data_IF_766768590012
#
_entry.id   IF_766768590012
#
_cell.length_a   1.000
_cell.length_b   1.000
_cell.length_c   1.000
_cell.angle_alpha   90.00
_cell.angle_beta   90.00
_cell.angle_gamma   90.00
#
_symmetry.space_group_name_H-M   'P 1'
#
loop_
_entity.id
_entity.type
_entity.pdbx_description
1 polymer ?
#
# COMPACT_ATOMS: atom_id res chain seq x y z
N UNK A 1 23.48 -3.51 7.95
CA UNK A 1 25.17 -2.89 8.02
C UNK A 1 25.21 -1.86 7.19
N UNK A 2 25.11 -2.69 6.08
CA UNK A 2 25.78 -1.74 5.04
C UNK A 2 25.30 0.05 4.83
N UNK A 3 23.42 -0.48 4.96
CA UNK A 3 22.85 1.30 4.80
C UNK A 3 23.17 2.00 5.92
N UNK A 4 23.78 1.39 7.14
CA UNK A 4 24.08 2.10 7.83
C UNK A 4 25.31 3.22 8.10
N UNK A 5 25.91 2.26 7.66
CA UNK A 5 27.45 2.31 7.19
C UNK A 5 27.84 3.47 6.14
N UNK A 6 26.97 3.57 5.16
CA UNK A 6 27.00 4.93 4.09
C UNK A 6 25.95 5.88 4.81
N UNK A 7 24.92 5.80 5.37
CA UNK A 7 23.92 6.73 6.00
C UNK A 7 24.87 7.81 6.82
N UNK A 8 25.86 8.85 5.76
CA UNK A 8 25.93 9.93 6.24
C UNK A 8 25.37 11.11 6.71
N UNK A 9 24.07 11.10 5.65
CA UNK A 9 23.47 11.58 5.53
C UNK A 9 22.53 12.38 6.93
N UNK A 10 21.96 13.31 7.30
CA UNK A 10 21.42 13.39 8.82
C UNK A 10 19.81 13.14 8.09
N UNK A 11 19.43 13.42 7.30
CA UNK A 11 18.34 13.19 7.12
C UNK A 11 17.83 11.79 7.12
N UNK A 12 18.40 10.97 6.87
CA UNK A 12 18.13 9.56 7.05
C UNK A 12 17.93 8.76 8.56
N UNK A 13 16.98 7.98 8.93
CA UNK A 13 16.68 7.14 9.78
C UNK A 13 16.51 5.40 9.92
N UNK A 14 17.32 5.31 10.26
CA UNK A 14 16.94 3.38 10.01
C UNK A 14 16.73 2.80 10.88
N UNK A 15 15.50 2.63 10.92
CA UNK A 15 14.66 1.51 11.85
C UNK A 15 14.88 0.15 11.96
N UNK A 16 15.56 -0.45 12.89
CA UNK A 16 15.94 -1.53 12.59
C UNK A 16 14.70 -2.51 13.65
N UNK A 17 14.07 -3.97 13.41
CA UNK A 17 13.79 -4.44 13.95
C UNK A 17 14.40 -5.72 14.40
N UNK A 18 14.39 -6.45 15.32
CA UNK A 18 14.33 -8.06 16.24
C UNK A 18 14.50 -8.75 15.39
N UNK A 19 13.17 -8.66 15.03
CA UNK A 19 13.09 -9.78 13.83
C UNK A 19 11.91 -9.58 12.72
N UNK A 20 12.23 -10.27 11.74
CA UNK A 20 11.14 -9.84 10.66
C UNK A 20 9.25 -9.88 10.79
N UNK A 21 9.03 -8.70 10.67
CA UNK A 21 7.57 -8.19 11.06
C UNK A 21 6.54 -8.60 9.71
N UNK A 22 7.44 -8.55 8.65
CA UNK A 22 6.73 -8.61 7.39
C UNK A 22 6.49 -6.94 6.74
N UNK A 23 6.33 -6.86 5.38
CA UNK A 23 6.15 -5.57 4.79
C UNK A 23 5.15 -4.60 5.65
N UNK A 24 4.46 -4.91 5.80
CA UNK A 24 3.21 -4.28 6.27
C UNK A 24 3.76 -4.01 8.12
N UNK A 25 4.59 -4.63 9.00
CA UNK A 25 5.13 -4.58 9.95
C UNK A 25 5.94 -3.27 9.51
N UNK A 26 7.08 -3.47 8.68
CA UNK A 26 7.63 -2.53 8.23
C UNK A 26 7.60 -1.16 7.89
N UNK A 27 6.11 -0.96 7.31
CA UNK A 27 5.30 0.25 6.60
C UNK A 27 4.93 0.98 7.89
N UNK A 28 4.18 -0.05 9.04
CA UNK A 28 3.87 0.72 10.46
C UNK A 28 4.50 1.14 11.38
N UNK A 29 6.02 0.56 11.34
CA UNK A 29 7.16 1.30 11.79
C UNK A 29 7.38 2.65 11.49
N UNK A 30 8.03 2.43 9.51
CA UNK A 30 7.82 3.86 9.02
C UNK A 30 6.87 4.93 9.19
N UNK A 31 5.81 4.91 9.42
CA UNK A 31 4.79 5.34 9.72
C UNK A 31 5.09 6.18 11.40
N UNK A 32 4.76 5.09 12.20
CA UNK A 32 5.13 5.50 13.35
C UNK A 32 6.34 6.54 13.53
N UNK A 33 7.50 6.34 13.06
CA UNK A 33 8.85 7.21 12.87
C UNK A 33 8.40 8.48 12.34
N UNK A 34 7.78 8.36 11.53
CA UNK A 34 7.66 9.40 10.26
C UNK A 34 6.95 10.62 11.10
N UNK A 35 6.05 9.96 11.61
CA UNK A 35 4.71 10.59 12.37
C UNK A 35 5.43 11.26 13.95
N UNK A 36 6.86 10.84 14.19
CA UNK A 36 7.12 11.15 15.43
C UNK A 36 8.33 12.09 14.99
N UNK A 37 8.67 12.01 13.84
CA UNK A 37 9.66 12.99 13.13
C UNK A 37 9.43 14.53 12.42
N UNK A 38 7.50 14.79 13.29
CA UNK A 38 7.11 15.37 12.12
C UNK A 38 6.36 15.58 10.81
N UNK A 39 6.24 14.55 9.83
CA UNK A 39 6.26 14.59 8.69
C UNK A 39 4.84 14.67 8.17
N UNK A 40 4.34 15.63 7.52
CA UNK A 40 2.82 16.02 6.88
C UNK A 40 2.32 15.05 6.41
N UNK A 41 3.29 14.70 5.35
CA UNK A 41 2.84 13.66 4.26
C UNK A 41 3.82 12.27 4.29
N UNK A 42 3.39 10.97 4.67
CA UNK A 42 4.06 10.12 4.47
C UNK A 42 4.20 9.26 3.26
N UNK A 43 5.34 8.78 2.50
CA UNK A 43 5.20 8.00 1.10
C UNK A 43 6.11 7.04 1.56
N UNK A 44 5.07 6.04 0.79
CA UNK A 44 5.82 4.15 1.31
C UNK A 44 6.51 4.12 -0.11
N UNK A 45 7.99 3.87 -0.01
CA UNK A 45 8.56 3.58 -1.38
C UNK A 45 9.19 2.10 -1.00
N UNK A 46 9.08 0.67 -1.88
CA UNK A 46 9.55 -0.37 -1.43
C UNK A 46 10.87 -0.33 -2.09
N UNK A 47 11.97 -1.19 -1.43
CA UNK A 47 13.26 -0.93 -1.74
C UNK A 47 13.77 -2.30 -2.79
N UNK A 48 12.87 -2.50 -3.55
CA UNK A 48 13.18 -3.54 -5.00
C UNK A 48 13.30 -2.94 -6.38
N UNK A 49 13.33 -1.86 -5.88
CA UNK A 49 13.83 -0.78 -7.55
C UNK A 49 12.35 -0.79 -8.76
N UNK A 50 10.82 -1.07 -8.31
CA UNK A 50 10.03 -1.58 -9.24
C UNK A 50 8.97 -0.17 -8.84
N UNK A 51 9.76 0.89 -7.80
CA UNK A 51 8.97 2.10 -7.94
C UNK A 51 9.93 3.09 -8.68
N UNK A 52 9.36 4.13 -9.44
CA UNK A 52 10.31 5.49 -9.48
C UNK A 52 10.21 6.58 -8.90
N UNK A 53 11.01 6.88 -7.99
CA UNK A 53 10.87 7.85 -6.95
C UNK A 53 10.60 9.56 -7.72
N UNK A 54 10.93 9.25 -8.54
CA UNK A 54 10.78 10.82 -9.59
C UNK A 54 9.09 10.56 -9.68
N UNK A 55 7.97 9.80 -9.78
CA UNK A 55 6.83 9.51 -9.26
C UNK A 55 6.05 10.21 -8.04
N UNK A 56 6.90 10.69 -7.48
CA UNK A 56 6.29 11.24 -5.99
C UNK A 56 5.66 12.18 -5.46
N UNK A 57 6.35 13.30 -6.06
CA UNK A 57 5.50 14.57 -6.44
C UNK A 57 4.09 14.56 -6.96
N UNK A 58 3.72 13.63 -8.24
CA UNK A 58 2.78 12.90 -8.75
C UNK A 58 1.94 11.99 -7.43
N UNK A 59 2.08 11.65 -6.74
CA UNK A 59 1.88 10.95 -6.24
C UNK A 59 0.93 11.54 -4.80
N UNK A 60 1.82 12.35 -4.15
CA UNK A 60 1.59 13.71 -3.39
C UNK A 60 0.55 14.46 -3.44
N UNK A 61 0.71 14.83 -4.65
CA UNK A 61 -0.06 15.94 -5.20
C UNK A 61 -1.88 15.92 -5.08
N UNK A 62 -2.46 14.91 -5.02
CA UNK A 62 -3.72 15.36 -4.38
C UNK A 62 -4.26 15.50 -2.98
N UNK A 63 -3.39 14.73 -2.19
CA UNK A 63 -3.12 15.01 -0.72
C UNK A 63 -2.62 17.20 -0.67
N UNK A 64 -1.87 17.37 -1.57
CA UNK A 64 -1.28 18.96 -1.39
C UNK A 64 -2.50 19.83 -1.62
N UNK A 65 -3.28 19.38 -2.36
CA UNK A 65 -4.17 19.99 -3.34
C UNK A 65 -5.34 19.60 -2.26
N UNK A 66 -5.41 18.95 -1.04
CA UNK A 66 -6.66 18.76 -0.27
C UNK A 66 -7.69 18.10 -1.08
N UNK A 67 -7.59 17.63 -2.21
CA UNK A 67 -8.40 16.37 -2.53
C UNK A 67 -8.48 14.93 -2.28
N UNK A 68 -7.83 14.26 -1.41
CA UNK A 68 -7.76 12.93 -0.88
C UNK A 68 -6.94 12.89 0.26
N UNK A 69 -6.90 12.28 1.04
CA UNK A 69 -6.12 12.10 2.46
C UNK A 69 -5.30 10.57 2.22
N UNK A 70 -5.33 9.78 1.21
CA UNK A 70 -4.47 8.93 0.82
C UNK A 70 -4.14 9.20 -0.30
N UNK A 71 -3.63 8.78 -1.48
CA UNK A 71 -3.16 8.37 -2.46
C UNK A 71 -2.62 6.79 -2.48
N UNK A 72 -3.04 6.21 -3.95
CA UNK A 72 -2.63 4.90 -4.20
C UNK A 72 -1.84 5.18 -5.93
N UNK A 73 -0.82 4.33 -6.15
CA UNK A 73 -0.03 4.13 -7.11
C UNK A 73 -1.50 3.13 -8.14
N UNK A 74 -1.30 3.49 -9.20
CA UNK A 74 -2.40 2.50 -10.33
C UNK A 74 -1.21 2.17 -11.74
N UNK A 75 -0.73 0.85 -11.71
CA UNK A 75 0.22 0.37 -12.83
C UNK A 75 -0.66 0.39 -14.02
N UNK A 76 -2.31 -0.55 -13.86
CA UNK A 76 -3.30 -0.47 -14.89
C UNK A 76 -4.18 0.50 -15.16
N UNK A 77 -3.77 1.74 -15.51
CA UNK A 77 -3.87 3.06 -15.83
C UNK A 77 -3.49 3.11 -17.53
N UNK A 78 -2.16 2.16 -17.66
CA UNK A 78 -1.49 2.35 -19.20
C UNK A 78 -1.85 0.82 -19.40
N UNK A 79 -2.27 0.75 -21.04
CA UNK A 79 -2.37 -0.52 -21.39
C UNK A 79 -0.87 -1.14 -21.55
N UNK A 80 0.29 -0.17 -21.90
CA UNK A 80 1.33 -0.66 -22.30
C UNK A 80 1.90 -1.46 -20.80
N UNK A 81 1.43 -1.30 -19.23
CA UNK A 81 1.64 -2.08 -18.14
C UNK A 81 1.23 -3.64 -18.24
N UNK A 82 -0.02 -3.49 -18.95
CA UNK A 82 -0.91 -4.84 -19.10
C UNK A 82 0.01 -5.97 -20.25
N UNK A 83 0.66 -5.18 -21.31
CA UNK A 83 0.91 -5.92 -22.17
C UNK A 83 1.58 -7.18 -21.70
N UNK A 84 2.95 -7.08 -21.50
CA UNK A 84 3.57 -7.87 -20.83
C UNK A 84 3.35 -9.08 -19.68
N UNK A 85 2.39 -8.98 -19.02
CA UNK A 85 1.63 -9.94 -17.81
C UNK A 85 1.16 -11.28 -18.18
N UNK A 86 1.71 -12.34 -17.88
CA UNK A 86 0.92 -13.39 -18.29
C UNK A 86 -0.54 -13.70 -17.74
N UNK A 87 -0.94 -14.44 -18.46
CA UNK A 87 -3.00 -14.15 -18.79
C UNK A 87 -3.19 -14.67 -17.02
N UNK A 88 -2.24 -15.23 -16.69
CA UNK A 88 -3.10 -16.12 -15.01
C UNK A 88 -2.74 -15.31 -14.34
N UNK A 89 -1.59 -14.25 -14.07
CA UNK A 89 -1.43 -12.82 -13.18
C UNK A 89 -2.12 -11.64 -13.24
N UNK A 90 -2.87 -11.52 -14.90
CA UNK A 90 -4.09 -10.26 -14.96
C UNK A 90 -5.17 -11.42 -14.36
N UNK A 91 -5.43 -12.30 -14.52
CA UNK A 91 -6.92 -12.88 -13.94
C UNK A 91 -7.10 -13.11 -12.74
N UNK A 92 -5.81 -12.96 -11.70
CA UNK A 92 -5.45 -13.42 -10.56
C UNK A 92 -5.75 -11.83 -9.86
N UNK A 93 -4.85 -10.92 -10.62
CA UNK A 93 -5.19 -9.16 -10.13
C UNK A 93 -6.44 -8.66 -9.95
N UNK A 94 -7.28 -8.85 -11.18
CA UNK A 94 -8.77 -8.92 -11.34
C UNK A 94 -9.27 -9.36 -9.92
N UNK A 95 -9.69 -10.69 -9.92
CA UNK A 95 -9.96 -10.93 -8.68
C UNK A 95 -9.69 -10.70 -7.63
N UNK A 96 -8.13 -10.42 -7.11
CA UNK A 96 -7.92 -9.78 -6.06
C UNK A 96 -8.57 -7.77 -6.36
N UNK A 97 -8.55 -7.23 -7.27
CA UNK A 97 -9.05 -5.70 -7.16
C UNK A 97 -10.44 -6.59 -6.65
N UNK A 98 -11.10 -7.37 -7.52
CA UNK A 98 -12.56 -7.12 -6.82
C UNK A 98 -12.90 -7.23 -5.49
N UNK A 99 -12.38 -8.15 -4.89
CA UNK A 99 -12.05 -8.32 -3.69
C UNK A 99 -12.15 -7.29 -2.89
N UNK A 100 -10.77 -6.61 -2.74
CA UNK A 100 -10.72 -5.79 -2.64
C UNK A 100 -11.41 -4.55 -2.55
N UNK A 101 -12.40 -4.42 -3.90
CA UNK A 101 -13.72 -3.15 -3.97
C UNK A 101 -14.82 -3.67 -2.83
N UNK A 102 -15.13 -5.18 -3.01
CA UNK A 102 -16.09 -5.72 -2.09
C UNK A 102 -15.81 -5.45 -0.95
N UNK A 103 -14.84 -5.75 -0.27
CA UNK A 103 -14.22 -5.95 1.45
C UNK A 103 -13.64 -4.27 1.63
N UNK A 104 -13.14 -3.67 0.97
CA UNK A 104 -12.79 -1.80 1.41
C UNK A 104 -13.67 -1.05 1.30
N UNK A 105 -14.76 -1.28 0.02
CA UNK A 105 -15.67 -0.20 -0.58
C UNK A 105 -14.99 0.97 -1.62
N UNK A 106 -14.30 0.59 -1.59
CA UNK A 106 -13.60 1.49 -3.12
C UNK A 106 -13.42 1.10 -3.97
N UNK A 107 -14.69 1.45 -5.09
CA UNK A 107 -14.78 0.82 -6.04
C UNK A 107 -13.60 1.48 -7.32
N UNK A 108 -13.49 2.39 -7.07
CA UNK A 108 -12.71 3.37 -7.94
C UNK A 108 -10.97 2.92 -7.72
N UNK A 109 -10.70 2.26 -6.92
CA UNK A 109 -9.40 1.76 -6.93
C UNK A 109 -9.24 0.27 -7.51
N UNK A 110 -7.86 0.35 -8.70
CA UNK A 110 -7.86 -0.82 -9.37
C UNK A 110 -6.65 -1.44 -9.36
N UNK A 111 -5.60 -0.68 -8.52
CA UNK A 111 -4.48 -1.40 -7.96
C UNK A 111 -4.41 -1.67 -6.28
N UNK A 112 -5.14 -2.61 -5.88
CA UNK A 112 -5.29 -2.40 -4.34
C UNK A 112 -3.36 -3.39 -3.84
N UNK A 113 -3.39 -4.18 -4.60
CA UNK A 113 -1.83 -4.78 -3.88
C UNK A 113 -0.61 -3.55 -4.17
N UNK A 114 -0.98 -2.23 -5.07
CA UNK A 114 0.12 -1.66 -5.18
C UNK A 114 0.96 -1.48 -3.94
N UNK A 115 2.17 -0.85 -3.74
CA UNK A 115 3.00 -0.30 -2.65
C UNK A 115 3.34 0.49 -2.57
N UNK A 116 3.47 1.90 -3.58
CA UNK A 116 3.61 2.71 -3.63
C UNK A 116 2.30 3.49 -3.41
N UNK A 117 2.42 4.33 -2.00
CA UNK A 117 1.53 4.95 -1.56
C UNK A 117 1.41 6.28 -0.59
N UNK A 118 1.07 7.32 -1.01
CA UNK A 118 1.15 8.26 -0.04
C UNK A 118 -0.12 8.70 1.16
N UNK A 119 -0.04 8.96 2.21
CA UNK A 119 -0.91 9.07 3.06
C UNK A 119 -0.59 10.33 4.31
N UNK A 120 -1.87 11.41 4.59
CA UNK A 120 -1.66 12.63 4.95
C UNK A 120 -1.20 12.17 6.52
N UNK A 121 -0.62 13.07 7.38
CA UNK A 121 -0.06 12.44 8.55
C UNK A 121 -1.42 12.92 9.86
N UNK A 122 -2.24 13.89 9.42
CA UNK A 122 -3.64 13.67 10.45
C UNK A 122 -4.53 12.24 10.28
N UNK A 123 -4.69 11.49 9.03
CA UNK A 123 -5.14 10.31 8.63
C UNK A 123 -4.29 9.37 9.27
N UNK A 124 -3.22 9.27 9.17
CA UNK A 124 -1.95 8.41 9.90
C UNK A 124 -2.25 8.08 11.10
N UNK A 125 -2.38 9.52 11.88
CA UNK A 125 -2.05 9.46 13.09
C UNK A 125 -3.76 8.71 14.32
N UNK A 126 -4.71 8.94 13.10
CA UNK A 126 -6.21 8.25 13.62
C UNK A 126 -5.86 6.89 13.36
N UNK A 127 -5.48 6.09 12.29
CA UNK A 127 -5.68 4.79 12.08
C UNK A 127 -5.30 3.96 13.06
N UNK A 128 -5.45 2.89 13.46
CA UNK A 128 -5.51 1.92 14.37
C UNK A 128 -4.34 1.21 13.80
N UNK A 129 -2.82 1.74 13.70
CA UNK A 129 -2.17 1.24 13.65
C UNK A 129 -1.96 -0.52 14.15
N UNK A 130 -1.80 -0.74 15.01
CA UNK A 130 -1.80 -1.85 16.16
C UNK A 130 -2.67 -2.75 15.35
N UNK A 131 -3.57 -2.42 14.96
CA UNK A 131 -4.56 -3.39 13.78
C UNK A 131 -4.58 -4.10 12.60
N UNK A 132 -3.97 -3.36 12.22
CA UNK A 132 -3.42 -3.49 10.58
C UNK A 132 -2.82 -4.64 10.22
N UNK A 133 -3.15 -5.66 9.37
CA UNK A 133 -2.44 -6.58 9.07
C UNK A 133 -0.75 -6.70 8.84
N UNK A 134 0.20 -6.76 9.17
CA UNK A 134 1.38 -6.79 8.89
C UNK A 134 2.01 -7.67 7.79
N UNK A 135 1.21 -8.59 7.10
CA UNK A 135 1.74 -8.86 6.40
C UNK A 135 1.75 -8.64 4.93
N UNK A 136 1.75 -9.37 3.59
CA UNK A 136 1.33 -9.50 2.10
C UNK A 136 -0.50 -9.15 1.57
N UNK A 137 -0.90 -8.85 3.31
CA UNK A 137 -2.24 -8.22 2.92
C UNK A 137 -2.68 -7.02 3.64
N UNK A 138 -1.40 -6.07 3.83
CA UNK A 138 -1.37 -4.63 4.64
C UNK A 138 -2.17 -3.97 3.49
N UNK A 139 -1.83 -3.72 2.02
CA UNK A 139 -2.08 -3.07 1.49
C UNK A 139 -3.83 -3.12 1.31
N UNK A 140 -4.86 -3.88 1.31
CA UNK A 140 -6.43 -4.04 1.21
C UNK A 140 -6.44 -4.08 2.80
N UNK A 141 -5.73 -4.96 3.66
CA UNK A 141 -6.43 -4.16 5.03
C UNK A 141 -6.57 -2.64 5.54
N UNK A 142 -5.12 -1.77 4.85
CA UNK A 142 -5.37 -0.47 4.81
C UNK A 142 -6.51 0.22 4.17
N UNK A 143 -6.82 -0.24 2.89
CA UNK A 143 -7.77 0.09 2.15
C UNK A 143 -9.21 0.19 3.02
N UNK A 144 -9.55 -1.02 3.66
CA UNK A 144 -10.35 -1.47 4.83
C UNK A 144 -10.65 -0.40 5.86
N UNK A 145 -9.35 0.34 6.48
CA UNK A 145 -9.29 0.97 7.81
C UNK A 145 -9.28 2.22 7.24
N UNK A 146 -8.99 2.70 6.00
CA UNK A 146 -9.62 4.04 5.40
C UNK A 146 -10.73 4.14 5.23
N UNK A 147 -11.49 3.04 4.60
CA UNK A 147 -12.91 3.53 4.72
C UNK A 147 -13.78 3.07 5.69
N UNK A 148 -13.52 2.75 6.58
CA UNK A 148 -14.28 3.11 7.68
C UNK A 148 -13.49 4.42 8.68
N UNK A 149 -12.44 5.05 8.37
CA UNK A 149 -12.19 6.69 8.86
C UNK A 149 -12.73 7.72 7.97
N UNK A 150 -13.72 7.22 6.71
CA UNK A 150 -13.99 7.40 5.85
C UNK A 150 -13.07 8.59 4.85
N UNK A 151 -12.04 8.31 4.59
CA UNK A 151 -10.67 8.91 3.84
C UNK A 151 -11.05 8.85 2.37
N UNK A 152 -10.47 10.07 2.15
CA UNK A 152 -10.90 10.19 0.38
C UNK A 152 -9.45 9.52 0.08
N UNK A 153 -9.79 8.84 -0.91
CA UNK A 153 -8.46 7.96 -1.87
C UNK A 153 -8.82 8.21 -2.80
N UNK A 154 -7.67 8.76 -3.65
CA UNK A 154 -7.42 9.00 -5.18
C UNK A 154 -6.02 7.92 -5.94
N UNK A 155 -6.73 7.36 -6.87
CA UNK A 155 -5.96 6.57 -7.72
C UNK A 155 -4.89 7.38 -8.54
N UNK A 156 -3.44 7.12 -8.62
CA UNK A 156 -2.80 7.91 -9.09
C UNK A 156 -2.45 7.18 -10.41
N UNK A 157 -2.43 7.56 -11.96
CA UNK A 157 -1.37 6.73 -12.38
C UNK A 157 -0.04 7.11 -12.67
N UNK A 158 0.86 5.87 -12.14
CA UNK A 158 2.17 5.77 -12.53
C UNK A 158 2.66 4.55 -13.37
N UNK A 159 3.72 4.59 -13.69
CA UNK A 159 4.90 4.16 -14.46
C UNK A 159 5.17 3.01 -13.43
N UNK A 160 4.99 1.47 -14.05
CA UNK A 160 5.65 0.21 -13.27
C UNK A 160 7.13 0.37 -13.67
N UNK A 161 8.50 0.08 -13.19
CA UNK A 161 9.59 -0.41 -13.73
C UNK A 161 9.69 -2.08 -13.46
N UNK A 162 9.42 -2.89 -14.64
CA UNK A 162 9.57 -3.98 -14.56
C UNK A 162 10.87 -4.73 -14.66
N UNK A 163 11.90 -4.96 -13.66
CA UNK A 163 13.07 -5.98 -13.91
C UNK A 163 12.37 -7.39 -14.09
N UNK A 164 13.87 -8.22 -14.29
CA UNK A 164 13.56 -9.39 -14.48
C UNK A 164 13.30 -10.42 -13.24
N UNK A 165 12.70 -9.39 -12.12
CA UNK A 165 12.54 -10.24 -10.72
C UNK A 165 11.39 -11.50 -10.94
N UNK A 166 11.91 -12.53 -10.29
CA UNK A 166 10.51 -13.86 -10.11
C UNK A 166 9.90 -13.23 -8.37
N UNK A 167 8.82 -13.36 -8.90
CA UNK A 167 8.26 -12.98 -7.73
C UNK A 167 8.26 -14.70 -6.60
N UNK A 168 8.62 -14.85 -5.09
CA UNK A 168 8.64 -15.79 -4.01
C UNK A 168 7.08 -15.57 -4.14
N UNK A 169 6.14 -15.13 -4.01
CA UNK A 169 4.59 -16.05 -3.81
C UNK A 169 4.17 -16.66 -4.45
N UNK A 170 3.83 -17.46 -4.00
CA UNK A 170 3.16 -19.10 -3.85
C UNK A 170 1.64 -18.46 -3.85
N UNK A 171 0.83 -18.22 -5.05
CA UNK A 171 -0.07 -17.78 -5.12
C UNK A 171 -0.90 -18.59 -4.52
N UNK A 172 -0.88 -20.32 -4.81
CA UNK A 172 -2.15 -21.24 -4.00
C UNK A 172 -2.29 -21.24 -2.12
N UNK A 173 -0.71 -21.25 -1.88
CA UNK A 173 -1.14 -20.70 -0.05
C UNK A 173 -1.50 -19.54 0.63
N UNK A 174 -1.65 -18.32 -0.99
CA UNK A 174 -2.21 -17.12 -0.33
C UNK A 174 -3.79 -16.86 -0.22
N UNK A 175 -4.29 -17.36 -1.60
CA UNK A 175 -5.55 -17.68 -1.90
C UNK A 175 -6.28 -17.31 -0.82
N UNK A 176 -6.96 -18.94 0.00
CA UNK A 176 -7.43 -18.95 1.13
C UNK A 176 -7.63 -17.91 2.47
N UNK A 177 -6.33 -17.95 2.85
CA UNK A 177 -5.97 -16.89 3.93
C UNK A 177 -6.85 -15.22 3.01
N UNK A 178 -6.18 -14.84 2.10
CA UNK A 178 -6.77 -13.70 1.62
C UNK A 178 -8.41 -13.59 1.20
N UNK A 179 -8.84 -14.67 1.23
CA UNK A 179 -10.24 -14.55 0.73
C UNK A 179 -11.20 -14.81 2.17
N UNK A 180 -10.58 -15.44 3.16
CA UNK A 180 -11.21 -15.24 4.40
C UNK A 180 -10.93 -13.90 4.99
N UNK A 181 -9.95 -12.84 4.67
CA UNK A 181 -9.30 -11.76 5.60
C UNK A 181 -10.11 -10.80 4.58
N UNK A 182 -10.25 -10.68 3.63
CA UNK A 182 -11.73 -10.11 2.45
C UNK A 182 -12.89 -10.32 3.38
N UNK A 183 -13.29 -11.55 3.09
CA UNK A 183 -14.78 -11.81 3.89
C UNK A 183 -14.60 -11.12 5.50
N UNK A 184 -13.24 -11.16 6.32
CA UNK A 184 -13.43 -10.74 7.71
C UNK A 184 -13.88 -9.08 7.44
N UNK A 185 -13.29 -8.40 6.54
CA UNK A 185 -13.11 -6.66 6.62
C UNK A 185 -14.66 -6.99 6.11
N UNK A 186 -14.94 -7.22 5.06
CA UNK A 186 -16.17 -6.99 4.44
C UNK A 186 -17.22 -7.17 5.87
N UNK A 187 -17.45 -8.33 6.38
CA UNK A 187 -18.32 -8.25 7.66
C UNK A 187 -18.46 -7.20 8.93
N UNK A 188 -17.04 -6.64 8.56
CA UNK A 188 -16.93 -5.35 10.25
C UNK A 188 -17.07 -4.58 9.23
N UNK A 189 -16.67 -4.45 8.04
CA UNK A 189 -17.13 -2.85 7.62
C UNK A 189 -18.57 -2.70 7.17
N UNK A 190 -19.52 -3.71 7.05
CA UNK A 190 -20.58 -4.10 6.91
C UNK A 190 -21.57 -3.65 8.69
N UNK A 191 -20.95 -4.26 9.55
CA UNK A 191 -21.21 -4.07 11.23
C UNK A 191 -21.02 -2.39 10.82
N UNK A 192 -19.81 -1.64 10.98
CA UNK A 192 -19.09 -0.84 11.50
C UNK A 192 -20.32 0.35 10.58
N UNK A 193 -20.98 0.26 9.20
CA UNK A 193 -21.04 1.26 8.82
C UNK A 193 -22.70 1.35 8.65
N UNK A 194 -23.39 0.16 8.87
CA UNK A 194 -24.90 0.22 9.12
C UNK A 194 -25.59 -0.78 10.53
#
# INVERSE_FOLDING_TARGET
>A
EWVKSQCLDPRLTVVVHAANQGVGGATLSGYAKAIELGADIIVKVDGDGQMDPGMISRLVRPILEGRADYAKGNRFFRLQGISGMPKMRLVGNLGLSFASKVSSGYWKIFDPTNGFTAIHVKLAKILPLDQIDRSFFFESDMLYHLNVNRAVVADVPIDAIYGGETSHLKISRILLPFAWKHLKNLVKRLIINY
#
